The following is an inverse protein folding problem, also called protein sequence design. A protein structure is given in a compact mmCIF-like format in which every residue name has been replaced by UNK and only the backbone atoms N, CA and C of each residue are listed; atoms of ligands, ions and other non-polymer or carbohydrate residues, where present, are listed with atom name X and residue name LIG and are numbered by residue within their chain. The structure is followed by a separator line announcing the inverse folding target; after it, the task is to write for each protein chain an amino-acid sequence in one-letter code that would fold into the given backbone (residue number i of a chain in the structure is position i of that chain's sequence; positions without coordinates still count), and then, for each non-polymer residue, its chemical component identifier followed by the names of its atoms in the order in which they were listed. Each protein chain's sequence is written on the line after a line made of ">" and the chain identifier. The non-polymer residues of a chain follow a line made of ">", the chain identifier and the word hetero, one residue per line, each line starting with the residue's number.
data_IF_174461254710
#
_entry.id   IF_174461254710
#
_cell.length_a   1.000
_cell.length_b   1.000
_cell.length_c   1.000
_cell.angle_alpha   90.00
_cell.angle_beta   90.00
_cell.angle_gamma   90.00
#
_symmetry.space_group_name_H-M   'P 1'
#
loop_
_entity.id
_entity.type
_entity.pdbx_description
1 polymer ?
#
# COMPACT_ATOMS: atom_id res chain seq x y z
N UNK A 1 8.02 11.13 10.97
CA UNK A 1 6.62 10.78 9.99
C UNK A 1 5.74 10.33 11.02
N UNK A 2 4.43 9.82 10.55
CA UNK A 2 2.75 9.65 10.91
C UNK A 2 3.04 8.29 10.69
N UNK A 3 2.82 7.37 10.62
CA UNK A 3 2.47 6.02 10.01
C UNK A 3 0.73 6.01 10.57
N UNK A 4 -0.17 5.65 9.69
CA UNK A 4 -1.54 5.53 9.73
C UNK A 4 -2.05 4.57 9.19
N UNK A 5 -2.92 3.64 9.62
CA UNK A 5 -3.85 2.85 8.70
C UNK A 5 -5.47 3.16 8.20
N UNK A 6 -5.72 3.55 7.50
CA UNK A 6 -7.13 3.54 7.28
C UNK A 6 -7.76 2.71 6.38
N UNK A 7 -9.17 2.41 6.68
CA UNK A 7 -10.14 1.21 6.37
C UNK A 7 -11.51 2.60 5.40
N UNK A 8 -11.05 3.30 5.81
CA UNK A 8 -12.69 3.95 5.14
C UNK A 8 -12.86 3.92 3.24
N UNK A 9 -13.70 3.90 2.58
CA UNK A 9 -13.88 3.02 1.71
C UNK A 9 -14.30 4.69 0.97
N UNK A 10 -14.43 5.15 0.72
CA UNK A 10 -14.44 6.55 0.45
C UNK A 10 -13.13 7.88 0.53
N UNK A 11 -12.08 7.25 1.48
CA UNK A 11 -10.57 7.92 1.60
C UNK A 11 -10.52 8.52 0.58
N UNK A 12 -10.01 7.33 -0.70
CA UNK A 12 -9.49 7.42 -1.91
C UNK A 12 -10.20 8.60 -3.15
N UNK A 13 -11.13 9.03 -2.72
CA UNK A 13 -12.08 9.78 -3.56
C UNK A 13 -11.66 11.07 -2.50
N UNK A 14 -12.46 11.24 -1.49
CA UNK A 14 -11.82 12.32 -0.52
C UNK A 14 -10.61 13.22 -0.59
N UNK A 15 -9.64 12.44 -0.49
CA UNK A 15 -8.22 12.45 -1.33
C UNK A 15 -7.64 12.68 -2.45
N UNK A 16 -8.43 12.76 -3.26
CA UNK A 16 -8.18 12.23 -5.03
C UNK A 16 -6.75 13.03 -5.35
N UNK A 17 -6.98 14.40 -4.84
CA UNK A 17 -6.23 15.78 -5.25
C UNK A 17 -4.29 15.76 -4.56
N UNK A 18 -4.81 15.04 -2.97
CA UNK A 18 -3.87 15.11 -2.34
C UNK A 18 -2.76 14.10 -2.93
N UNK A 19 -3.22 12.73 -3.54
CA UNK A 19 -2.74 11.60 -3.52
C UNK A 19 -2.08 11.94 -5.49
N UNK A 20 -2.58 12.67 -6.32
CA UNK A 20 -2.42 12.95 -7.52
C UNK A 20 -1.14 13.80 -7.53
N UNK A 21 -1.52 14.71 -6.13
CA UNK A 21 -0.16 16.20 -5.74
C UNK A 21 0.74 15.43 -5.46
N UNK A 22 0.91 14.77 -4.80
CA UNK A 22 2.17 13.94 -4.20
C UNK A 22 2.47 12.70 -4.91
N UNK A 23 2.36 11.98 -5.43
CA UNK A 23 2.63 10.99 -6.97
C UNK A 23 3.61 11.83 -7.56
N UNK A 24 3.32 13.21 -8.41
CA UNK A 24 4.64 13.96 -8.95
C UNK A 24 5.89 14.34 -8.57
N UNK A 25 5.74 13.89 -7.11
CA UNK A 25 6.86 14.43 -6.59
C UNK A 25 7.70 13.02 -5.60
N UNK A 26 7.17 11.75 -6.16
CA UNK A 26 7.43 10.33 -5.68
C UNK A 26 8.68 9.97 -6.14
N UNK A 27 9.53 9.42 -4.98
CA UNK A 27 10.48 8.93 -5.94
C UNK A 27 10.73 7.13 -5.84
N UNK A 28 9.40 6.78 -5.70
CA UNK A 28 8.31 5.85 -5.82
C UNK A 28 7.65 6.25 -6.39
N UNK A 29 6.64 6.15 -7.87
CA UNK A 29 5.46 5.77 -7.97
C UNK A 29 4.94 4.58 -8.64
N UNK A 30 3.87 4.14 -8.81
CA UNK A 30 3.04 3.00 -8.95
C UNK A 30 2.12 3.68 -9.84
N UNK A 31 1.94 3.79 -11.36
CA UNK A 31 0.97 4.08 -12.20
C UNK A 31 -0.47 3.89 -12.14
N UNK A 32 -0.58 1.98 -11.80
CA UNK A 32 -1.83 1.44 -11.28
C UNK A 32 -2.37 2.25 -9.78
N UNK A 33 -1.57 3.06 -9.02
CA UNK A 33 -1.97 3.38 -7.87
C UNK A 33 -2.56 4.95 -8.00
N UNK A 34 -3.19 5.65 -8.72
CA UNK A 34 -3.38 6.84 -9.18
C UNK A 34 -5.09 6.73 -8.71
N UNK A 35 -5.35 7.76 -8.06
CA UNK A 35 -6.74 7.54 -7.36
C UNK A 35 -7.58 7.77 -8.40
N UNK A 36 -7.65 8.38 -9.86
CA UNK A 36 -8.85 7.50 -10.58
C UNK A 36 -8.84 5.98 -11.01
N UNK A 37 -7.83 5.33 -11.00
CA UNK A 37 -7.31 3.72 -11.10
C UNK A 37 -8.17 3.12 -10.02
N UNK A 38 -7.70 3.76 -8.82
CA UNK A 38 -7.82 2.97 -7.68
C UNK A 38 -9.71 3.39 -7.43
N UNK A 39 -10.25 4.29 -7.86
CA UNK A 39 -11.47 4.67 -7.46
C UNK A 39 -12.80 3.36 -8.46
N UNK A 40 -11.86 4.01 -9.71
CA UNK A 40 -12.76 2.58 -10.90
C UNK A 40 -12.60 1.12 -10.30
N UNK A 41 -11.20 0.73 -9.83
CA UNK A 41 -11.43 -0.79 -9.52
C UNK A 41 -11.75 -1.06 -8.49
N UNK A 42 -12.15 0.10 -7.17
CA UNK A 42 -12.83 -0.75 -5.87
C UNK A 42 -14.22 -0.80 -6.44
N UNK A 43 -15.22 0.27 -7.47
CA UNK A 43 -15.95 -0.47 -7.70
C UNK A 43 -16.53 -2.01 -8.60
N UNK A 44 -15.69 -2.56 -8.95
CA UNK A 44 -15.25 -3.79 -9.54
C UNK A 44 -14.71 -4.90 -8.95
N UNK A 45 -14.95 -4.71 -7.51
CA UNK A 45 -14.53 -5.29 -6.65
C UNK A 45 -15.35 -6.11 -6.04
N UNK A 46 -15.25 -7.58 -5.37
CA UNK A 46 -16.43 -7.96 -4.76
C UNK A 46 -17.09 -7.33 -3.43
N UNK A 47 -18.30 -7.05 -3.56
CA UNK A 47 -18.93 -6.66 -2.07
C UNK A 47 -18.71 -6.49 -0.64
N UNK A 48 -17.82 -7.42 -0.51
CA UNK A 48 -17.32 -7.74 0.77
C UNK A 48 -16.02 -7.28 1.00
N UNK A 49 -14.93 -6.57 -0.56
CA UNK A 49 -13.91 -5.67 -0.13
C UNK A 49 -14.09 -4.59 0.90
N UNK A 50 -12.77 -4.93 1.61
CA UNK A 50 -12.76 -3.55 2.45
C UNK A 50 -11.07 -2.75 1.88
N UNK A 51 -11.30 -1.86 2.13
CA UNK A 51 -9.86 -1.60 2.06
C UNK A 51 -8.83 -0.84 3.03
N UNK A 52 -7.48 -1.31 2.96
CA UNK A 52 -6.40 -1.25 3.78
C UNK A 52 -5.63 -0.49 2.95
N UNK A 53 -5.41 0.84 3.84
CA UNK A 53 -4.51 1.97 3.14
C UNK A 53 -3.67 2.49 3.97
N UNK A 54 -2.31 1.87 3.66
CA UNK A 54 -1.13 2.43 4.48
C UNK A 54 -0.54 4.12 4.36
N UNK A 55 -0.87 4.87 5.15
CA UNK A 55 -0.08 5.70 4.62
C UNK A 55 0.84 6.62 5.57
N UNK A 56 1.75 7.86 4.77
CA UNK A 56 2.74 8.11 5.98
C UNK A 56 2.58 9.64 5.52
N UNK A 57 2.51 10.08 6.71
CA UNK A 57 2.79 11.52 6.32
C UNK A 57 3.79 12.45 7.42
N UNK A 58 4.26 13.51 6.78
CA UNK A 58 5.79 13.92 7.44
C UNK A 58 5.16 15.17 8.77
N UNK A 59 5.81 16.00 9.19
CA UNK A 59 6.12 17.18 9.91
C UNK A 59 4.79 17.89 9.90
N UNK A 60 4.31 18.31 8.52
CA UNK A 60 3.49 19.39 8.18
C UNK A 60 2.15 18.41 7.69
N UNK A 61 2.01 17.35 8.18
CA UNK A 61 0.67 16.36 8.07
C UNK A 61 0.77 16.12 6.44
N UNK A 62 1.48 16.39 5.25
CA UNK A 62 1.58 15.79 4.05
C UNK A 62 1.49 14.69 3.79
N UNK A 63 0.99 14.12 2.93
CA UNK A 63 0.94 12.40 2.46
C UNK A 63 2.36 12.28 1.76
N UNK A 64 3.38 11.25 2.38
CA UNK A 64 5.04 11.50 1.82
C UNK A 64 4.69 9.91 1.36
N UNK A 65 3.68 9.04 2.03
CA UNK A 65 3.67 7.98 1.88
C UNK A 65 2.11 6.82 1.38
N UNK A 66 2.06 6.03 0.35
CA UNK A 66 0.66 5.58 0.45
C UNK A 66 0.68 4.33 -0.45
N UNK A 67 0.36 3.61 0.27
CA UNK A 67 0.32 1.83 -0.38
C UNK A 67 -1.26 1.31 0.05
N UNK A 68 -1.89 1.29 -0.85
CA UNK A 68 -2.95 0.48 -0.96
C UNK A 68 -3.29 -0.68 -0.84
N UNK A 69 -3.49 -1.34 0.01
CA UNK A 69 -4.17 -3.09 0.37
C UNK A 69 -6.00 -3.25 -0.50
N UNK A 70 -6.57 -4.29 -0.31
CA UNK A 70 -7.61 -4.54 -0.05
C UNK A 70 -7.62 -5.41 1.31
N UNK A 71 -8.78 -5.90 2.25
CA UNK A 71 -8.70 -7.13 2.78
C UNK A 71 -9.90 -7.97 1.83
N UNK A 72 -9.21 -9.55 1.67
CA UNK A 72 -10.30 -10.24 1.16
C UNK A 72 -10.56 -11.13 1.68
N UNK A 73 -12.17 -11.64 2.15
CA UNK A 73 -12.04 -12.82 2.60
C UNK A 73 -11.53 -14.51 1.96
N UNK A 74 -11.31 -14.91 3.48
CA UNK A 74 -10.59 -16.34 2.74
C UNK A 74 -12.02 -17.49 3.36
N UNK A 75 -11.23 -18.70 3.07
CA UNK A 75 -11.89 -20.04 3.73
C UNK A 75 -12.19 -20.15 5.45
N UNK A 76 -12.98 -20.44 5.92
CA UNK A 76 -13.58 -20.50 7.21
C UNK A 76 -12.97 -18.79 7.80
N UNK A 77 -13.28 -18.36 7.39
CA UNK A 77 -13.33 -16.86 7.92
C UNK A 77 -12.10 -16.28 8.12
N UNK A 78 -11.13 -17.13 7.46
CA UNK A 78 -9.59 -16.32 7.35
C UNK A 78 -9.72 -15.26 6.97
N UNK A 79 -8.99 -14.23 6.45
CA UNK A 79 -8.78 -12.78 5.73
C UNK A 79 -7.54 -12.69 5.41
N UNK A 80 -7.41 -12.68 4.27
CA UNK A 80 -6.38 -12.54 3.23
C UNK A 80 -5.73 -10.71 2.86
N UNK A 81 -4.60 -10.31 3.27
CA UNK A 81 -4.34 -8.59 2.55
C UNK A 81 -3.10 -9.01 1.02
N UNK A 82 -4.20 -8.04 0.14
CA UNK A 82 -3.95 -8.23 -1.22
C UNK A 82 -3.58 -6.76 -1.68
N UNK A 83 -2.82 -6.67 -3.04
CA UNK A 83 -2.57 -5.02 -2.98
C UNK A 83 -3.82 -4.68 -3.85
N UNK A 84 -4.11 -3.49 -3.98
CA UNK A 84 -5.66 -3.03 -4.55
C UNK A 84 -5.97 -3.13 -5.92
N UNK A 85 -4.86 -3.76 -6.17
CA UNK A 85 -4.99 -3.65 -8.10
C UNK A 85 -4.88 -5.16 -8.43
N UNK A 86 -4.88 -5.62 -7.62
CA UNK A 86 -3.71 -7.34 -7.51
C UNK A 86 -4.20 -8.14 -8.53
N UNK A 87 -5.24 -7.96 -9.38
CA UNK A 87 -5.80 -9.42 -10.86
C UNK A 87 -5.11 -7.93 -12.06
N UNK A 88 -4.82 -7.01 -12.08
CA UNK A 88 -4.31 -6.11 -13.16
C UNK A 88 -3.17 -4.90 -13.05
N UNK A 89 -2.44 -4.92 -11.51
CA UNK A 89 -1.13 -4.48 -12.16
C UNK A 89 0.09 -5.45 -12.19
N UNK A 90 1.10 -4.71 -13.33
CA UNK A 90 1.88 -5.57 -13.33
C UNK A 90 3.27 -5.38 -12.29
N UNK A 91 2.80 -4.27 -10.93
CA UNK A 91 3.87 -4.64 -9.91
C UNK A 91 3.47 -3.68 -8.68
N UNK A 92 3.72 -3.78 -7.33
CA UNK A 92 2.63 -3.46 -6.42
C UNK A 92 3.23 -2.58 -5.19
N UNK A 93 4.37 -2.32 -5.93
CA UNK A 93 5.20 -0.90 -4.79
C UNK A 93 4.07 -0.08 -4.58
N UNK A 94 4.25 1.05 -3.27
CA UNK A 94 3.77 1.90 -3.07
C UNK A 94 4.06 3.10 -3.98
N UNK A 95 3.13 4.22 -3.68
CA UNK A 95 4.31 5.50 -3.92
C UNK A 95 4.52 6.00 -2.97
N UNK A 96 5.51 6.63 -3.11
CA UNK A 96 6.33 6.97 -1.81
C UNK A 96 7.40 7.89 -2.09
N UNK A 97 7.95 8.55 -1.30
CA UNK A 97 9.13 9.56 -1.00
C UNK A 97 9.93 8.62 -0.10
N UNK A 98 11.11 8.47 -0.39
CA UNK A 98 12.42 7.41 -0.06
C UNK A 98 12.36 7.65 1.92
N UNK A 99 12.09 9.27 2.00
CA UNK A 99 11.92 8.68 3.83
C UNK A 99 10.74 7.83 4.02
N UNK A 100 9.63 7.48 3.39
CA UNK A 100 8.73 6.92 4.21
C UNK A 100 8.57 5.59 3.88
N UNK A 101 9.64 5.23 3.32
CA UNK A 101 9.32 3.28 2.95
C UNK A 101 10.30 2.97 4.17
N UNK A 102 10.76 2.95 5.10
CA UNK A 102 10.58 1.93 6.38
C UNK A 102 9.68 2.26 7.13
N UNK A 103 8.36 3.58 7.26
CA UNK A 103 7.73 3.37 8.14
C UNK A 103 6.67 2.64 6.89
N UNK A 104 6.54 2.80 5.54
CA UNK A 104 5.70 1.96 5.14
C UNK A 104 5.38 0.67 5.19
N UNK A 105 7.13 -0.14 5.42
CA UNK A 105 7.18 -1.36 5.71
C UNK A 105 7.16 -2.22 6.87
N UNK A 106 7.38 -1.55 7.60
CA UNK A 106 6.84 -1.51 9.14
C UNK A 106 5.47 -1.43 9.35
N UNK A 107 5.04 -0.73 9.16
CA UNK A 107 3.40 -0.83 9.07
C UNK A 107 3.01 -2.01 8.58
N UNK A 108 2.99 -2.11 7.12
CA UNK A 108 2.74 -3.14 6.60
C UNK A 108 2.88 -4.96 7.45
N UNK A 109 4.26 -4.90 7.91
CA UNK A 109 4.79 -5.96 9.00
C UNK A 109 3.68 -6.10 10.22
N UNK A 110 3.58 -5.03 10.56
CA UNK A 110 2.40 -4.66 12.00
C UNK A 110 1.05 -5.72 11.52
N UNK A 111 0.62 -5.76 10.29
CA UNK A 111 -0.22 -6.57 9.70
C UNK A 111 -0.52 -7.86 9.53
N UNK A 112 1.06 -8.15 9.95
CA UNK A 112 1.17 -9.73 9.91
C UNK A 112 0.15 -10.78 10.86
N UNK A 113 -0.19 -10.13 11.99
CA UNK A 113 -0.60 -10.42 12.61
C UNK A 113 -2.02 -10.44 12.59
N UNK A 114 -2.85 -9.97 11.80
CA UNK A 114 -4.14 -9.62 12.10
C UNK A 114 -4.65 -10.51 10.34
N UNK A 115 -3.46 -10.64 9.61
CA UNK A 115 -4.12 -11.39 8.26
C UNK A 115 -3.14 -12.98 8.39
N UNK A 116 -4.13 -13.72 7.75
CA UNK A 116 -3.72 -14.91 7.80
C UNK A 116 -2.52 -15.32 6.79
N UNK A 117 -2.59 -14.55 5.66
CA UNK A 117 -1.65 -13.99 4.76
C UNK A 117 -1.70 -12.63 3.95
N UNK A 118 -0.49 -12.59 3.43
CA UNK A 118 -0.06 -11.36 2.80
C UNK A 118 0.65 -11.09 1.24
N UNK A 119 -0.65 -10.80 0.65
CA UNK A 119 0.41 -11.35 -0.96
C UNK A 119 0.93 -9.93 -1.20
N UNK A 120 2.12 -10.00 -1.57
CA UNK A 120 2.99 -8.90 -1.92
C UNK A 120 3.84 -9.40 -3.12
N UNK A 121 3.63 -9.81 -3.92
CA UNK A 121 4.56 -10.48 -5.34
C UNK A 121 4.85 -9.01 -6.03
N UNK A 122 5.85 -8.90 -7.47
CA UNK A 122 5.97 -8.31 -8.11
C UNK A 122 6.02 -6.80 -7.77
N UNK A 123 7.46 -6.86 -6.91
CA UNK A 123 7.94 -5.55 -6.39
C UNK A 123 9.32 -5.14 -7.57
N UNK A 124 9.11 -3.88 -8.30
CA UNK A 124 10.29 -3.24 -9.21
C UNK A 124 11.16 -3.85 -8.34
N UNK A 125 12.30 -3.81 -9.36
CA UNK A 125 13.82 -4.53 -8.81
C UNK A 125 14.58 -3.13 -8.24
N UNK A 126 14.28 -1.48 -8.27
CA UNK A 126 14.90 -0.40 -7.96
C UNK A 126 13.98 -0.52 -6.79
N UNK A 127 12.90 -0.76 -6.84
CA UNK A 127 12.16 -0.33 -4.91
C UNK A 127 13.12 -1.84 -4.01
N UNK A 128 12.96 -2.47 -4.43
CA UNK A 128 13.47 -4.25 -3.64
C UNK A 128 14.96 -3.68 -3.45
N UNK A 129 15.85 -3.04 -4.28
CA UNK A 129 17.17 -2.73 -4.17
C UNK A 129 17.27 -1.75 -2.95
N UNK A 130 16.17 -0.91 -2.87
CA UNK A 130 15.82 -0.02 -1.89
C UNK A 130 15.51 -0.40 -0.61
N UNK A 131 15.04 -1.04 -0.16
CA UNK A 131 13.77 -1.55 0.64
C UNK A 131 15.16 -3.42 1.46
N UNK A 132 15.48 -3.87 0.28
CA UNK A 132 16.14 -4.75 1.13
C UNK A 132 17.59 -4.23 1.67
N UNK A 133 18.08 -3.43 1.41
CA UNK A 133 19.72 -2.71 1.97
C UNK A 133 18.77 -2.12 3.40
N UNK A 134 17.68 -2.23 3.88
CA UNK A 134 17.13 -0.81 5.19
C UNK A 134 16.91 -2.09 5.99
N UNK A 135 17.25 -3.56 6.37
CA UNK A 135 17.02 -4.32 7.45
C UNK A 135 17.18 -5.58 7.17
N UNK A 136 17.52 -6.55 6.14
CA UNK A 136 17.33 -7.51 6.51
C UNK A 136 18.97 -8.28 7.13
N UNK A 137 18.47 -8.24 8.89
CA UNK A 137 19.66 -8.46 9.43
C UNK A 137 18.89 -10.29 9.47
N UNK A 138 20.08 -11.44 9.94
CA UNK A 138 19.86 -12.76 9.59
C UNK A 138 18.61 -13.78 8.95
N UNK A 139 18.51 -13.17 7.31
CA UNK A 139 17.97 -14.54 6.90
C UNK A 139 16.57 -14.78 6.86
N UNK A 140 15.76 -14.09 7.70
CA UNK A 140 14.47 -14.35 7.71
C UNK A 140 13.72 -13.33 6.73
N UNK A 141 12.95 -14.07 5.85
CA UNK A 141 12.45 -13.80 4.48
C UNK A 141 11.03 -13.69 5.23
N UNK A 142 10.14 -12.90 4.76
CA UNK A 142 8.94 -12.78 4.94
C UNK A 142 7.96 -13.92 5.39
#
# INVERSE_FOLDING_TARGET
>A
MKFEIIRETDWISRHHTEIEGFRKKADFDNHYFASPWLQVWFKRQIPSTAPVLLIVRDQQDLLVGFWPFVERPGILGSKGLWPYVYDEANYFHPICLQSAITELVTGLQSLLGEFLFCWIPLMKDSFWHHFSNARIKNGKYL
#
